data_IF_549670566284
#
_entry.id   IF_549670566284
#
_cell.length_a   1.000
_cell.length_b   1.000
_cell.length_c   1.000
_cell.angle_alpha   90.00
_cell.angle_beta   90.00
_cell.angle_gamma   90.00
#
_symmetry.space_group_name_H-M   'P 1'
#
loop_
_entity.id
_entity.type
_entity.pdbx_description
1 polymer ?
#
# COMPACT_ATOMS: atom_id res chain seq x y z
N UNK A 1 12.65 -20.78 -3.60
CA UNK A 1 11.60 -19.61 -3.88
C UNK A 1 11.06 -20.14 -5.32
N UNK A 2 10.09 -19.81 -5.57
CA UNK A 2 9.60 -19.97 -7.32
C UNK A 2 9.69 -18.87 -7.73
N UNK A 3 10.19 -17.86 -8.67
CA UNK A 3 9.48 -16.58 -9.26
C UNK A 3 8.69 -16.86 -10.73
N UNK A 4 7.57 -15.98 -10.85
CA UNK A 4 6.92 -16.62 -12.33
C UNK A 4 6.28 -15.08 -12.47
N UNK A 5 6.63 -14.84 -13.73
CA UNK A 5 5.88 -13.80 -14.66
C UNK A 5 4.95 -14.06 -15.42
N UNK A 6 3.94 -12.80 -15.72
CA UNK A 6 2.74 -12.86 -16.55
C UNK A 6 2.53 -11.40 -17.18
N UNK A 7 1.80 -11.81 -18.48
CA UNK A 7 1.63 -10.27 -19.93
C UNK A 7 0.48 -11.32 -20.17
N UNK A 8 -0.39 -10.14 -19.87
CA UNK A 8 -1.85 -10.43 -21.07
C UNK A 8 -2.76 -9.36 -20.49
N UNK A 9 -3.99 -9.61 -20.90
CA UNK A 9 -5.46 -8.51 -20.72
C UNK A 9 -5.93 -8.68 -19.40
N UNK A 10 -6.21 -7.65 -18.93
CA UNK A 10 -6.79 -7.70 -17.65
C UNK A 10 -8.36 -6.92 -17.76
N UNK A 11 -9.45 -7.48 -17.70
CA UNK A 11 -10.14 -6.88 -17.77
C UNK A 11 -11.32 -5.90 -16.46
N UNK A 12 -12.22 -5.13 -16.24
CA UNK A 12 -12.30 -4.62 -15.18
C UNK A 12 -13.73 -3.40 -15.48
N UNK A 13 -14.51 -3.67 -14.85
CA UNK A 13 -15.70 -2.70 -14.89
C UNK A 13 -15.75 -1.65 -14.37
N UNK A 14 -15.07 -0.67 -14.76
CA UNK A 14 -15.46 0.63 -14.31
C UNK A 14 -16.52 1.74 -14.97
N UNK A 15 -16.20 2.75 -14.43
CA UNK A 15 -17.25 3.99 -15.18
C UNK A 15 -16.04 4.52 -16.10
N UNK A 16 -16.23 5.16 -16.91
CA UNK A 16 -15.25 5.78 -18.05
C UNK A 16 -14.55 6.80 -17.54
N UNK A 17 -12.86 6.57 -17.48
CA UNK A 17 -12.09 7.73 -17.00
C UNK A 17 -11.02 7.91 -17.80
N UNK A 18 -10.34 9.47 -17.96
CA UNK A 18 -9.04 9.00 -18.31
C UNK A 18 -7.66 7.86 -18.33
N UNK A 19 -7.18 7.45 -18.66
CA UNK A 19 -6.25 5.91 -18.22
C UNK A 19 -6.57 4.82 -17.71
N UNK A 20 -8.47 5.09 -17.30
CA UNK A 20 -8.82 3.84 -16.96
C UNK A 20 -9.72 3.07 -18.13
N UNK A 21 -8.84 2.14 -18.82
CA UNK A 21 -9.66 1.11 -19.59
C UNK A 21 -10.50 -0.21 -18.97
N UNK A 22 -11.62 -0.21 -20.25
CA UNK A 22 -12.32 -1.65 -19.44
C UNK A 22 -11.82 -3.04 -20.00
N UNK A 23 -10.94 -3.14 -21.32
CA UNK A 23 -9.30 -3.64 -21.25
C UNK A 23 -8.30 -2.92 -21.22
N UNK A 24 -7.20 -3.31 -20.39
CA UNK A 24 -5.50 -2.76 -20.06
C UNK A 24 -4.72 -4.36 -19.81
N UNK A 25 -3.46 -4.20 -20.43
CA UNK A 25 -2.61 -5.50 -20.49
C UNK A 25 -1.87 -4.78 -18.78
N UNK A 26 -1.61 -6.03 -18.34
CA UNK A 26 -0.80 -5.88 -17.09
C UNK A 26 0.38 -7.16 -17.30
N UNK A 27 1.19 -6.52 -16.82
CA UNK A 27 2.53 -7.35 -16.70
C UNK A 27 2.89 -7.83 -14.89
N UNK A 28 3.30 -8.85 -14.58
CA UNK A 28 3.11 -8.86 -13.18
C UNK A 28 4.21 -10.03 -12.93
N UNK A 29 4.89 -10.18 -11.75
CA UNK A 29 5.61 -10.87 -11.67
C UNK A 29 5.54 -11.11 -9.60
N UNK A 30 5.66 -12.49 -9.24
CA UNK A 30 5.08 -13.44 -8.29
C UNK A 30 6.22 -14.04 -7.71
N UNK A 31 6.89 -13.51 -6.39
CA UNK A 31 7.93 -14.88 -5.70
C UNK A 31 7.14 -15.32 -4.80
N UNK A 32 7.12 -16.97 -4.70
CA UNK A 32 6.20 -18.28 -4.01
C UNK A 32 7.66 -18.87 -3.04
N UNK A 33 7.05 -19.17 -1.81
CA UNK A 33 7.74 -20.19 -0.81
C UNK A 33 9.20 -19.56 -0.36
N UNK A 34 9.03 -18.09 0.05
CA UNK A 34 9.81 -17.49 0.94
C UNK A 34 9.23 -16.07 1.36
N UNK A 35 9.57 -16.47 2.40
CA UNK A 35 8.23 -15.12 2.90
C UNK A 35 9.69 -14.08 3.40
N UNK A 36 10.87 -13.98 2.76
CA UNK A 36 12.01 -12.95 3.19
C UNK A 36 11.83 -11.57 2.80
N UNK A 37 11.90 -10.53 3.28
CA UNK A 37 12.06 -9.08 2.65
C UNK A 37 13.23 -9.05 1.60
N UNK A 38 13.75 -9.99 1.42
CA UNK A 38 15.33 -9.88 0.50
C UNK A 38 14.29 -10.21 -0.96
N UNK A 39 13.54 -11.12 -1.09
CA UNK A 39 12.34 -11.03 -2.15
C UNK A 39 11.77 -9.99 -2.35
N UNK A 40 10.73 -9.09 -1.95
CA UNK A 40 10.20 -8.08 -1.75
C UNK A 40 11.03 -6.80 -2.33
N UNK A 41 12.30 -6.92 -1.36
CA UNK A 41 13.93 -5.60 -2.05
C UNK A 41 13.82 -6.20 -3.76
N UNK A 42 14.15 -7.28 -3.61
CA UNK A 42 14.56 -7.94 -5.26
C UNK A 42 13.13 -7.38 -6.19
N UNK A 43 11.93 -7.55 -5.68
CA UNK A 43 10.80 -7.38 -6.68
C UNK A 43 11.21 -5.30 -7.50
N UNK A 44 11.14 -4.93 -6.28
CA UNK A 44 11.04 -3.36 -6.05
C UNK A 44 12.01 -2.94 -7.10
N UNK A 45 13.69 -3.76 -7.12
CA UNK A 45 15.21 -3.55 -7.66
C UNK A 45 14.99 -3.99 -9.30
N UNK A 46 13.84 -5.22 -9.06
CA UNK A 46 13.99 -5.38 -10.97
C UNK A 46 12.62 -4.10 -11.57
N UNK A 47 11.88 -3.59 -10.94
CA UNK A 47 11.28 -2.57 -11.40
C UNK A 47 12.01 -1.23 -11.57
N UNK A 48 12.48 -1.02 -10.71
CA UNK A 48 13.93 0.11 -10.72
C UNK A 48 14.56 0.29 -12.15
N UNK A 49 14.77 -1.52 -12.36
CA UNK A 49 16.04 -1.44 -13.29
C UNK A 49 15.15 -2.00 -14.75
N UNK A 50 13.38 -2.16 -14.85
CA UNK A 50 13.26 -2.19 -15.65
C UNK A 50 12.36 -0.17 -16.65
N UNK A 51 12.35 0.73 -15.33
CA UNK A 51 12.18 1.98 -15.86
C UNK A 51 12.86 2.22 -15.72
N UNK A 52 14.05 2.51 -15.34
CA UNK A 52 15.72 2.82 -15.46
C UNK A 52 16.38 2.84 -17.52
N UNK A 53 15.72 1.45 -17.79
CA UNK A 53 16.18 1.06 -18.76
C UNK A 53 15.21 1.54 -20.09
N UNK A 54 13.97 1.82 -19.63
CA UNK A 54 12.62 2.33 -20.38
C UNK A 54 13.13 4.14 -20.09
N UNK A 55 13.85 4.64 -19.46
CA UNK A 55 13.95 6.30 -19.19
C UNK A 55 12.62 6.56 -18.59
N UNK A 56 12.19 5.85 -17.92
CA UNK A 56 10.55 6.15 -16.93
C UNK A 56 11.20 6.75 -15.74
N UNK A 57 10.74 7.88 -15.61
CA UNK A 57 10.80 8.55 -14.30
C UNK A 57 10.15 8.41 -13.46
N UNK A 58 10.22 7.95 -12.43
CA UNK A 58 9.30 7.40 -11.21
C UNK A 58 9.68 8.00 -10.27
N UNK A 59 8.80 7.87 -8.21
CA UNK A 59 8.86 8.14 -7.90
C UNK A 59 8.56 6.77 -6.75
N UNK A 60 9.59 6.23 -6.15
CA UNK A 60 8.89 5.21 -4.97
C UNK A 60 8.30 5.21 -3.74
N UNK A 61 7.16 4.75 -3.53
CA UNK A 61 6.27 5.15 -2.01
C UNK A 61 6.17 3.98 -1.50
N UNK A 62 6.99 3.45 -0.18
CA UNK A 62 6.46 2.25 0.80
C UNK A 62 6.23 2.53 2.29
N UNK A 63 5.30 1.18 1.90
CA UNK A 63 4.65 1.12 3.81
C UNK A 63 4.76 0.30 3.86
N UNK A 64 4.01 -0.26 5.40
CA UNK A 64 4.21 -1.66 6.08
C UNK A 64 2.84 -1.95 6.36
N UNK A 65 1.90 -2.82 5.80
CA UNK A 65 0.70 -2.91 6.14
C UNK A 65 0.45 -4.11 7.28
N UNK A 66 1.66 -4.16 8.13
CA UNK A 66 2.21 -5.15 9.22
C UNK A 66 1.38 -6.65 8.73
N UNK A 67 1.60 -7.38 10.10
CA UNK A 67 0.85 -8.54 10.08
C UNK A 67 -0.27 -9.43 10.78
N UNK A 68 -0.40 -10.22 10.52
CA UNK A 68 -1.77 -10.81 11.99
C UNK A 68 -1.33 -10.42 12.74
N UNK A 69 -0.26 -10.26 13.47
CA UNK A 69 0.14 -10.09 14.70
C UNK A 69 -0.28 -8.62 15.33
N UNK A 70 0.15 -7.68 14.05
CA UNK A 70 -0.23 -6.34 14.41
C UNK A 70 -1.43 -5.69 14.79
N UNK A 71 -2.22 -6.59 13.34
CA UNK A 71 -3.75 -5.66 13.50
C UNK A 71 -4.65 -6.08 14.59
N UNK A 72 -4.51 -7.03 15.45
CA UNK A 72 -5.36 -6.91 17.34
C UNK A 72 -4.69 -5.68 17.35
N UNK A 73 -3.87 -5.00 18.15
CA UNK A 73 -3.11 -3.91 18.53
C UNK A 73 -3.48 -2.58 17.70
N UNK A 74 -3.62 -2.55 16.97
CA UNK A 74 -3.97 -1.81 15.84
C UNK A 74 -5.50 -1.33 15.94
N UNK A 75 -6.38 -2.30 15.51
CA UNK A 75 -7.62 -1.74 15.61
C UNK A 75 -8.32 -1.76 16.77
N UNK A 76 -7.56 -2.35 17.87
CA UNK A 76 -7.67 -1.66 19.74
C UNK A 76 -7.83 0.05 20.03
N UNK A 77 -6.07 0.45 18.92
CA UNK A 77 -6.14 1.75 19.61
C UNK A 77 -6.91 2.60 18.38
N UNK A 78 -6.93 1.75 17.04
CA UNK A 78 -8.24 2.81 16.01
C UNK A 78 -9.75 2.26 16.87
N UNK A 79 -10.11 2.18 17.64
CA UNK A 79 -11.18 1.89 18.06
C UNK A 79 -11.31 2.95 19.34
N UNK A 80 -10.76 3.05 20.09
CA UNK A 80 -10.22 4.11 20.86
C UNK A 80 -9.91 5.27 20.76
N UNK A 81 -9.69 5.27 19.70
CA UNK A 81 -9.32 7.22 18.62
C UNK A 81 -10.72 7.41 18.51
N UNK A 82 -11.90 6.07 17.64
CA UNK A 82 -12.55 6.43 17.27
C UNK A 82 -13.83 6.97 17.65
N UNK A 83 -13.77 6.63 19.59
CA UNK A 83 -14.43 6.38 20.61
C UNK A 83 -14.55 7.60 20.75
N UNK A 84 -13.02 8.51 20.83
CA UNK A 84 -12.67 9.30 21.48
C UNK A 84 -13.07 11.15 20.93
N UNK A 85 -14.02 10.51 19.76
CA UNK A 85 -14.37 11.49 19.13
C UNK A 85 -15.89 11.29 18.56
N UNK A 86 -16.82 12.36 18.30
CA UNK A 86 -18.11 12.19 17.86
C UNK A 86 -18.31 13.13 16.43
N UNK A 87 -19.37 13.07 15.78
CA UNK A 87 -20.06 13.28 14.56
C UNK A 87 -19.76 12.66 13.94
N UNK A 88 -19.06 11.28 13.48
CA UNK A 88 -19.14 10.42 12.19
C UNK A 88 -20.44 10.27 11.72
N UNK A 89 -20.31 9.95 10.49
CA UNK A 89 -21.54 9.77 9.49
C UNK A 89 -22.17 8.00 10.04
N UNK A 90 -23.21 8.01 9.85
CA UNK A 90 -23.61 6.40 10.15
C UNK A 90 -22.77 5.52 9.41
N UNK A 91 -22.24 5.94 7.97
CA UNK A 91 -21.79 4.74 7.67
C UNK A 91 -20.06 4.28 8.38
N UNK A 92 -19.47 5.70 9.06
CA UNK A 92 -18.73 5.36 9.68
C UNK A 92 -18.54 4.74 11.04
N UNK A 93 -19.69 4.70 11.55
CA UNK A 93 -20.26 4.32 12.77
C UNK A 93 -20.89 2.56 12.35
N UNK A 94 -21.30 2.33 11.67
CA UNK A 94 -21.40 1.20 11.14
C UNK A 94 -20.51 0.75 11.27
N UNK A 95 -19.35 0.89 9.86
CA UNK A 95 -17.90 0.18 10.15
C UNK A 95 -16.93 0.20 10.91
N UNK A 96 -16.89 0.76 12.14
CA UNK A 96 -16.24 0.86 13.23
C UNK A 96 -16.41 -0.49 14.03
N UNK A 97 -18.13 -1.12 13.64
CA UNK A 97 -18.48 -2.06 14.61
C UNK A 97 -17.78 -3.97 13.49
N UNK A 98 -17.76 -3.07 12.65
CA UNK A 98 -17.51 -4.14 11.74
C UNK A 98 -15.99 -4.77 11.19
N UNK A 99 -15.53 -3.29 10.41
CA UNK A 99 -14.17 -3.49 9.76
C UNK A 99 -13.63 -2.08 9.98
N UNK A 100 -13.46 -1.69 11.47
CA UNK A 100 -12.62 0.05 11.63
C UNK A 100 -11.89 0.35 11.10
N UNK A 101 -11.05 -0.22 10.21
CA UNK A 101 -9.89 0.10 9.12
C UNK A 101 -10.57 0.40 8.18
N UNK A 102 -12.02 -0.13 7.94
CA UNK A 102 -12.68 0.37 6.64
C UNK A 102 -13.36 2.43 7.04
N UNK A 103 -13.04 2.61 8.01
CA UNK A 103 -13.71 4.26 8.25
C UNK A 103 -12.79 5.26 7.62
N UNK A 104 -11.41 4.88 7.52
CA UNK A 104 -10.19 5.42 7.28
C UNK A 104 -10.49 6.03 5.30
N UNK A 105 -11.06 5.20 4.80
CA UNK A 105 -11.57 5.09 3.22
C UNK A 105 -12.94 6.04 3.67
N UNK A 106 -13.18 6.74 4.52
CA UNK A 106 -14.45 7.74 4.55
C UNK A 106 -14.31 9.00 3.35
N UNK A 107 -15.68 9.31 2.32
CA UNK A 107 -15.32 9.88 1.40
C UNK A 107 -15.76 11.83 2.24
N UNK A 108 -16.61 11.63 3.23
CA UNK A 108 -16.78 12.35 3.95
C UNK A 108 -16.16 13.47 4.60
N UNK A 109 -16.00 14.87 4.19
CA UNK A 109 -15.02 15.74 4.44
C UNK A 109 -14.94 16.00 5.87
N UNK A 110 -16.64 16.16 6.52
CA UNK A 110 -16.30 15.69 8.42
C UNK A 110 -15.29 15.06 9.01
N UNK A 111 -15.79 13.84 8.49
CA UNK A 111 -15.41 12.59 8.79
C UNK A 111 -13.61 12.25 8.65
N UNK A 112 -13.52 12.83 7.59
CA UNK A 112 -11.54 13.20 7.44
C UNK A 112 -10.82 13.94 7.82
N UNK A 113 -11.72 15.20 8.57
CA UNK A 113 -11.30 16.15 9.47
C UNK A 113 -10.43 15.25 10.63
N UNK A 114 -11.67 14.29 11.16
CA UNK A 114 -12.02 14.08 12.53
C UNK A 114 -10.87 12.84 12.25
N UNK A 115 -9.97 12.06 11.46
CA UNK A 115 -9.20 11.10 11.13
C UNK A 115 -7.98 11.50 10.64
N UNK A 116 -7.66 12.89 10.39
CA UNK A 116 -6.99 13.22 10.43
C UNK A 116 -5.43 12.77 11.11
N UNK A 117 -5.34 12.51 12.74
CA UNK A 117 -4.85 11.96 13.86
C UNK A 117 -5.00 10.50 14.30
N UNK A 118 -5.73 9.77 13.10
CA UNK A 118 -5.90 8.47 13.42
C UNK A 118 -5.01 7.49 13.21
N UNK A 119 -4.56 6.77 14.12
CA UNK A 119 -3.24 5.74 14.51
C UNK A 119 -3.30 5.08 13.12
N UNK A 120 -1.25 5.38 13.07
CA UNK A 120 -0.53 4.78 11.77
C UNK A 120 -1.19 3.12 12.39
N UNK A 121 -0.75 2.51 10.98
CA UNK A 121 -0.23 0.91 10.73
C UNK A 121 1.33 1.01 10.87
N UNK A 122 2.09 1.86 10.52
CA UNK A 122 3.74 1.90 10.53
C UNK A 122 4.19 1.94 11.99
N UNK A 123 2.65 2.45 12.65
CA UNK A 123 3.67 2.99 13.96
C UNK A 123 3.18 1.66 15.07
N UNK A 124 2.45 0.62 14.91
CA UNK A 124 1.63 -0.33 15.55
C UNK A 124 2.35 -1.78 14.66
N UNK A 125 3.74 -1.55 14.43
CA UNK A 125 3.75 -2.95 13.90
C UNK A 125 4.62 -3.84 15.12
N UNK A 126 4.17 -5.23 15.17
CA UNK A 126 5.34 -5.98 15.82
C UNK A 126 6.62 -6.08 15.55
N UNK A 127 7.79 -6.49 16.15
CA UNK A 127 8.93 -6.23 16.40
C UNK A 127 9.56 -7.04 14.97
N UNK A 128 9.28 -7.95 14.40
CA UNK A 128 9.21 -8.58 13.38
C UNK A 128 9.02 -7.59 12.16
N UNK A 129 8.00 -7.39 11.92
CA UNK A 129 7.69 -6.19 10.96
C UNK A 129 8.01 -4.93 10.99
N UNK A 130 8.39 -4.81 11.97
CA UNK A 130 9.59 -3.61 12.01
C UNK A 130 11.17 -3.54 11.58
N UNK A 131 11.27 -4.36 11.99
CA UNK A 131 12.85 -5.44 11.57
C UNK A 131 12.96 -5.29 9.92
N UNK A 132 11.92 -6.17 9.37
CA UNK A 132 11.29 -6.59 7.89
C UNK A 132 11.80 -5.36 7.11
N UNK A 133 10.96 -4.18 7.61
CA UNK A 133 10.78 -2.92 6.97
C UNK A 133 11.91 -2.42 7.54
N UNK A 134 12.27 -1.93 8.81
CA UNK A 134 13.80 -1.13 8.42
C UNK A 134 15.47 -1.83 7.55
N UNK A 135 15.05 -3.57 6.99
CA UNK A 135 16.18 -4.10 6.39
C UNK A 135 15.64 -3.59 4.59
N UNK A 136 14.44 -3.59 4.24
CA UNK A 136 13.73 -3.04 3.28
C UNK A 136 14.73 -2.02 2.89
N UNK A 137 13.79 -0.85 3.82
CA UNK A 137 14.87 0.36 3.58
C UNK A 137 16.18 0.24 3.32
N UNK A 138 17.15 -0.28 3.84
CA UNK A 138 18.33 -0.81 3.97
C UNK A 138 18.65 -0.94 2.76
N UNK A 139 18.13 -2.25 2.26
CA UNK A 139 18.60 -2.47 0.93
C UNK A 139 18.61 -1.63 -0.26
N UNK A 140 17.13 -1.04 0.39
CA UNK A 140 17.19 -0.08 -1.00
C UNK A 140 17.85 1.19 -1.09
N UNK A 141 18.28 1.99 0.19
CA UNK A 141 19.52 2.87 0.24
C UNK A 141 20.73 2.47 -0.30
N UNK A 142 21.22 1.15 -0.30
CA UNK A 142 22.48 0.36 -0.35
C UNK A 142 22.73 0.30 -2.13
N UNK A 143 21.55 0.06 -2.57
CA UNK A 143 21.38 -0.15 -3.97
C UNK A 143 20.87 1.27 -4.76
N UNK A 144 21.54 2.54 -3.99
CA UNK A 144 21.02 3.84 -4.65
C UNK A 144 19.29 4.14 -4.70
N UNK A 145 18.56 3.42 -3.94
CA UNK A 145 17.10 3.64 -5.23
C UNK A 145 16.12 4.83 -3.79
N UNK A 146 16.28 5.88 -4.00
CA UNK A 146 15.21 6.83 -3.49
C UNK A 146 13.87 6.73 -3.45
N UNK A 147 13.24 6.47 -2.02
CA UNK A 147 12.28 6.31 -1.51
C UNK A 147 11.73 7.41 -0.58
N UNK A 148 9.80 7.66 -0.75
CA UNK A 148 9.21 7.97 0.20
C UNK A 148 8.47 6.86 1.07
N UNK A 149 8.43 7.04 2.34
CA UNK A 149 7.51 6.12 3.52
C UNK A 149 6.32 6.96 3.27
N UNK A 150 5.14 6.41 2.53
CA UNK A 150 3.69 7.05 2.72
C UNK A 150 2.92 6.09 3.77
N UNK A 151 2.37 6.63 4.45
CA UNK A 151 1.49 5.82 5.72
C UNK A 151 0.15 5.51 5.38
N UNK A 152 -0.04 6.14 4.02
CA UNK A 152 -1.12 6.28 3.11
C UNK A 152 -1.77 5.20 2.39
N UNK A 153 -0.11 4.87 1.59
CA UNK A 153 -0.22 3.78 0.79
C UNK A 153 -0.77 2.33 1.24
N UNK A 154 -1.87 1.93 1.43
CA UNK A 154 -2.59 0.82 1.75
C UNK A 154 -3.18 0.23 0.44
N UNK A 155 -3.56 -1.21 0.26
CA UNK A 155 -4.04 -1.82 -0.77
C UNK A 155 -5.73 -2.42 -0.76
N UNK A 156 -6.24 -1.92 -1.60
CA UNK A 156 -8.00 -2.54 -1.45
C UNK A 156 -8.44 -3.81 -1.36
N UNK A 157 -7.42 -4.85 -1.00
CA UNK A 157 -7.60 -6.42 -1.45
C UNK A 157 -7.02 -6.55 0.46
N UNK A 158 -7.99 -7.22 1.06
CA UNK A 158 -7.67 -7.83 2.63
C UNK A 158 -5.85 -8.99 2.51
N UNK A 159 -5.96 -9.44 1.52
CA UNK A 159 -4.89 -10.32 1.55
C UNK A 159 -3.41 -9.95 1.73
N UNK A 160 -3.04 -8.25 1.62
CA UNK A 160 -2.23 -7.58 1.73
C UNK A 160 -1.67 -7.87 2.94
N UNK A 161 -0.14 -8.27 3.20
CA UNK A 161 0.66 -8.17 4.17
C UNK A 161 1.90 -7.31 4.19
N UNK A 162 2.46 -7.11 5.43
CA UNK A 162 4.20 -6.70 5.46
C UNK A 162 3.65 -5.38 4.25
N UNK A 163 5.17 -5.86 3.28
CA UNK A 163 5.31 -4.62 2.15
C UNK A 163 4.49 -4.34 1.52
N UNK A 164 4.58 -3.16 1.17
CA UNK A 164 3.63 -2.28 0.18
C UNK A 164 4.45 -1.51 -0.45
N UNK A 165 3.91 -1.33 -1.69
CA UNK A 165 5.33 -0.43 -2.38
C UNK A 165 4.53 0.36 -3.88
N UNK A 166 4.29 1.14 -4.12
CA UNK A 166 4.05 1.82 -5.08
C UNK A 166 4.68 2.58 -5.84
N UNK A 167 5.27 2.85 -7.25
CA UNK A 167 5.47 3.51 -8.27
C UNK A 167 5.13 4.49 -8.77
N UNK A 168 4.89 6.35 -8.93
CA UNK A 168 4.24 7.10 -9.34
C UNK A 168 4.85 7.71 -10.92
N UNK A 169 4.25 8.21 -11.45
CA UNK A 169 4.84 9.34 -11.88
C UNK A 169 3.93 10.47 -12.49
N UNK A 170 4.23 12.02 -12.65
CA UNK A 170 3.74 12.93 -12.87
C UNK A 170 3.58 13.20 -14.28
N UNK A 171 4.23 12.06 -15.28
CA UNK A 171 5.04 12.23 -16.89
C UNK A 171 3.52 11.96 -17.64
N UNK A 172 2.37 11.28 -16.90
CA UNK A 172 1.36 11.00 -17.50
C UNK A 172 -0.16 11.62 -16.81
N UNK A 173 0.02 12.27 -16.11
CA UNK A 173 -0.98 13.56 -15.75
C UNK A 173 -0.88 13.53 -13.72
N UNK A 174 -2.16 13.46 -13.29
CA UNK A 174 -2.54 13.47 -12.22
C UNK A 174 -1.67 12.14 -11.86
N UNK A 175 -0.61 12.91 -10.67
CA UNK A 175 0.12 11.67 -10.00
C UNK A 175 -0.46 10.15 -9.78
N UNK A 176 0.01 8.99 -10.79
CA UNK A 176 -0.63 7.90 -11.22
C UNK A 176 0.32 6.98 -10.61
N UNK A 177 0.00 5.93 -10.13
CA UNK A 177 0.51 4.65 -10.25
C UNK A 177 0.74 4.20 -11.05
N UNK A 178 2.10 3.62 -11.52
CA UNK A 178 2.92 3.18 -12.68
C UNK A 178 3.11 1.73 -12.73
N UNK A 179 3.44 1.07 -11.43
CA UNK A 179 3.71 -0.13 -10.92
C UNK A 179 3.40 -0.07 -9.55
N UNK A 180 2.69 -1.34 -9.02
CA UNK A 180 2.92 -1.89 -7.35
C UNK A 180 2.65 -3.11 -7.27
#
# INVERSE_FOLDING_TARGET
VKRWFYHGSMFRYERPQKGRLREFHQFGVESFGNASVYEDASIILMLVEIFSRLDIKFKLLINSLGCLECMPKYRENLIHFLDSKKGFCEDCLRRKNLNPIRVLDCKNEHCQSLLKDAPLLNQNLCSSCQKDFEILQSVLRENGVDFEVDSKLVRGLDYYSKTAFEFISDEIGAKAAIAG
#
